data_IF_667967406872
#
_entry.id   IF_667967406872
#
_cell.length_a   1.000
_cell.length_b   1.000
_cell.length_c   1.000
_cell.angle_alpha   90.00
_cell.angle_beta   90.00
_cell.angle_gamma   90.00
#
_symmetry.space_group_name_H-M   'P 1'
#
loop_
_entity.id
_entity.type
_entity.pdbx_description
1 polymer ?
#
# COMPACT_ATOMS: atom_id res chain seq x y z
N UNK A 1 -12.09 -12.55 9.36
CA UNK A 1 -11.55 -11.05 8.38
C UNK A 1 -10.63 -10.18 9.41
N UNK A 2 -9.72 -9.82 8.80
CA UNK A 2 -9.01 -8.03 9.78
C UNK A 2 -9.33 -7.48 9.81
N UNK A 3 -10.07 -7.02 10.72
CA UNK A 3 -10.39 -5.25 10.12
C UNK A 3 -9.81 -4.39 10.68
N UNK A 4 -9.04 -3.79 9.75
CA UNK A 4 -8.66 -2.50 10.03
C UNK A 4 -8.98 -1.87 11.28
N UNK A 5 -8.31 -1.07 11.92
CA UNK A 5 -9.09 -0.52 13.32
C UNK A 5 -9.59 0.46 13.13
N UNK A 6 -10.40 1.13 13.68
CA UNK A 6 -10.69 2.54 13.18
C UNK A 6 -10.44 3.70 13.21
N UNK A 7 -8.90 3.44 14.77
CA UNK A 7 -8.07 5.00 14.40
C UNK A 7 -7.08 4.74 13.47
N UNK A 8 -6.88 3.56 12.99
CA UNK A 8 -5.53 3.35 11.85
C UNK A 8 -6.18 3.84 10.47
N UNK A 9 -7.65 3.18 10.21
CA UNK A 9 -8.13 3.97 9.21
C UNK A 9 -8.65 5.23 8.78
N UNK A 10 -8.18 5.67 9.69
CA UNK A 10 -8.82 7.31 10.45
C UNK A 10 -7.23 8.21 9.59
N UNK A 11 -6.24 7.47 9.72
CA UNK A 11 -4.85 8.19 9.32
C UNK A 11 -4.61 7.65 7.84
N UNK A 12 -5.18 6.47 7.59
CA UNK A 12 -4.37 5.72 6.09
C UNK A 12 -5.02 7.00 5.04
N UNK A 13 -4.13 6.79 3.96
CA UNK A 13 -4.60 7.63 2.59
C UNK A 13 -4.57 7.01 1.48
N UNK A 14 -5.28 7.62 0.79
CA UNK A 14 -4.45 7.27 -0.97
C UNK A 14 -3.80 7.24 -1.64
N UNK A 15 -2.57 6.47 -1.93
CA UNK A 15 -1.11 7.08 -2.69
C UNK A 15 -1.42 7.96 -3.44
N UNK A 16 -2.60 7.75 -4.38
CA UNK A 16 -2.39 8.55 -5.62
C UNK A 16 -3.14 10.09 -5.62
N UNK A 17 -4.39 9.67 -4.74
CA UNK A 17 -5.48 10.69 -4.41
C UNK A 17 -5.01 11.58 -3.02
N UNK A 18 -4.30 11.08 -2.33
CA UNK A 18 -3.83 11.61 -1.02
C UNK A 18 -5.71 11.62 -0.28
N UNK A 19 -7.13 10.79 -0.67
CA UNK A 19 -8.05 11.08 -0.18
C UNK A 19 -7.92 9.90 1.37
N UNK A 20 -8.73 9.84 2.03
CA UNK A 20 -9.64 9.35 3.06
C UNK A 20 -10.24 7.39 2.09
N UNK A 21 -9.51 6.45 2.78
CA UNK A 21 -10.12 5.22 2.83
C UNK A 21 -10.84 4.51 3.72
N UNK A 22 -12.08 3.45 2.52
CA UNK A 22 -13.19 2.99 3.45
C UNK A 22 -12.53 1.63 3.08
N UNK A 23 -12.71 0.40 4.12
CA UNK A 23 -12.68 -0.50 4.34
C UNK A 23 -14.37 -1.29 3.63
N UNK A 24 -14.06 -1.52 2.49
CA UNK A 24 -14.94 -2.65 1.67
C UNK A 24 -14.31 -4.26 2.05
N UNK A 25 -14.80 -4.84 3.03
CA UNK A 25 -14.66 -6.46 2.80
C UNK A 25 -13.11 -6.89 3.29
N UNK A 26 -11.94 -7.13 2.22
CA UNK A 26 -10.88 -7.34 2.26
C UNK A 26 -9.96 -6.43 1.16
N UNK A 27 -10.83 -5.04 1.08
CA UNK A 27 -10.12 -3.57 0.41
C UNK A 27 -10.35 -2.69 1.01
N UNK A 28 -9.47 -1.67 0.97
CA UNK A 28 -9.56 -0.44 1.07
C UNK A 28 -10.04 0.60 -0.22
N UNK A 29 -10.92 1.11 0.13
CA UNK A 29 -11.39 1.75 -1.48
C UNK A 29 -10.96 3.43 -1.53
N UNK A 30 -10.62 3.90 -2.13
CA UNK A 30 -10.50 6.02 -1.73
C UNK A 30 -11.81 6.44 -1.93
N UNK A 31 -12.65 7.35 -0.95
CA UNK A 31 -13.49 8.03 -1.27
C UNK A 31 -13.54 8.96 -2.58
N UNK A 32 -12.19 9.53 -3.01
CA UNK A 32 -12.04 9.87 -4.06
C UNK A 32 -12.13 9.23 -5.45
N UNK A 33 -12.28 9.39 -6.58
CA UNK A 33 -11.89 9.06 -7.71
C UNK A 33 -10.66 9.33 -8.20
N UNK A 34 -9.44 8.91 -8.44
CA UNK A 34 -8.33 9.07 -9.18
C UNK A 34 -8.58 9.50 -10.61
N UNK A 35 -7.41 10.20 -11.72
CA UNK A 35 -7.72 10.42 -12.73
C UNK A 35 -8.26 10.16 -13.49
N UNK A 36 -8.62 8.56 -13.71
CA UNK A 36 -9.42 7.77 -14.61
C UNK A 36 -11.01 8.31 -14.27
N UNK A 37 -11.28 8.76 -13.39
CA UNK A 37 -12.55 9.33 -12.99
C UNK A 37 -13.42 7.72 -11.81
N UNK A 38 -12.15 6.72 -11.55
CA UNK A 38 -12.61 5.12 -10.43
C UNK A 38 -11.84 5.88 -9.40
N UNK A 39 -12.95 5.17 -8.75
CA UNK A 39 -12.04 4.91 -7.01
C UNK A 39 -11.40 3.93 -7.23
N UNK A 40 -10.05 3.89 -6.09
CA UNK A 40 -8.95 2.96 -6.69
C UNK A 40 -9.30 1.63 -5.17
N UNK A 41 -8.79 0.85 -5.43
CA UNK A 41 -9.23 -0.31 -4.31
C UNK A 41 -7.60 -1.00 -3.98
N UNK A 42 -7.38 -1.00 -3.07
CA UNK A 42 -6.11 -1.77 -2.34
C UNK A 42 -6.36 -3.18 -1.43
N UNK A 43 -5.83 -4.04 -1.95
CA UNK A 43 -6.08 -5.51 -1.81
C UNK A 43 -5.61 -5.58 0.35
N UNK A 44 -6.14 -6.40 1.13
CA UNK A 44 -5.52 -6.48 2.27
C UNK A 44 -5.00 -7.67 2.41
N UNK A 45 -3.46 -7.97 2.42
CA UNK A 45 -3.22 -9.23 2.15
C UNK A 45 -2.73 -9.89 3.53
N UNK A 46 -2.58 -11.06 3.86
CA UNK A 46 -2.27 -11.63 5.27
C UNK A 46 -2.45 -10.27 6.87
N UNK A 47 -3.57 -9.11 6.23
CA UNK A 47 -3.96 -8.26 7.41
C UNK A 47 -3.04 -7.18 7.04
N UNK A 48 -2.07 -7.14 6.09
CA UNK A 48 -1.37 -6.11 5.72
C UNK A 48 -1.74 -4.93 4.23
N UNK A 49 -2.11 -3.85 4.24
CA UNK A 49 -3.16 -2.83 3.35
C UNK A 49 -1.72 -2.81 2.30
N UNK A 50 -1.80 -3.72 1.22
CA UNK A 50 -1.16 -2.90 -0.02
C UNK A 50 -1.15 -1.66 -0.86
N UNK A 51 -1.00 -0.70 -0.17
CA UNK A 51 -0.87 1.06 -0.62
C UNK A 51 0.16 1.43 -1.83
N UNK A 52 0.11 0.64 -2.70
CA UNK A 52 1.21 0.97 -4.01
C UNK A 52 0.41 1.85 -5.02
N UNK A 53 0.92 3.05 -5.49
CA UNK A 53 -0.15 3.30 -6.80
C UNK A 53 0.09 1.91 -7.69
N UNK A 54 -0.51 1.62 -8.12
CA UNK A 54 -1.56 1.01 -9.12
C UNK A 54 -0.46 0.21 -10.23
N UNK A 55 0.30 1.75 -10.65
CA UNK A 55 1.66 1.29 -11.41
C UNK A 55 2.84 1.25 -11.22
N UNK A 56 2.77 0.74 -10.07
CA UNK A 56 4.15 0.26 -9.22
C UNK A 56 4.03 -1.21 -8.58
N UNK A 57 2.92 -1.85 -8.28
CA UNK A 57 2.65 -3.21 -7.89
C UNK A 57 3.51 -4.12 -8.81
N UNK A 58 3.31 -3.55 -10.22
CA UNK A 58 4.55 -4.49 -11.18
C UNK A 58 6.49 -4.72 -10.53
N UNK A 59 6.53 -3.65 -10.44
CA UNK A 59 8.01 -3.08 -10.19
C UNK A 59 8.23 -3.66 -8.61
N UNK A 60 7.15 -3.53 -7.55
CA UNK A 60 7.65 -4.06 -5.95
C UNK A 60 7.35 -5.95 -6.46
N UNK A 61 6.43 -6.48 -7.22
CA UNK A 61 6.72 -7.84 -7.37
C UNK A 61 8.13 -8.24 -7.95
N UNK A 62 8.79 -7.43 -8.84
CA UNK A 62 10.34 -7.77 -9.79
C UNK A 62 11.08 -8.03 -8.74
N UNK A 63 10.91 -6.48 -7.82
CA UNK A 63 12.23 -6.16 -6.98
C UNK A 63 12.84 -7.29 -6.07
N UNK A 64 13.79 -7.82 -6.28
CA UNK A 64 14.07 -8.41 -4.71
C UNK A 64 14.08 -7.56 -3.25
N UNK A 65 14.08 -8.58 -2.60
CA UNK A 65 13.67 -8.52 -1.52
C UNK A 65 15.47 -7.50 -0.69
N UNK A 66 16.44 -8.17 -1.28
CA UNK A 66 17.71 -7.29 -1.04
C UNK A 66 17.89 -6.11 -1.69
N UNK A 67 17.07 -5.67 -2.11
CA UNK A 67 17.07 -4.30 -2.44
C UNK A 67 16.66 -3.10 -1.92
N UNK A 68 16.28 -3.49 -0.66
CA UNK A 68 16.24 -2.59 1.00
C UNK A 68 17.44 -2.71 2.12
N UNK A 69 18.26 -3.90 1.76
CA UNK A 69 19.29 -3.83 2.72
C UNK A 69 20.38 -2.21 2.64
N UNK A 70 20.79 -2.24 3.34
CA UNK A 70 21.70 -1.55 3.40
C UNK A 70 23.10 -1.84 2.48
N UNK A 71 23.60 -1.42 2.04
CA UNK A 71 25.28 -1.94 1.64
C UNK A 71 26.21 -2.83 2.81
N UNK A 72 26.45 -3.89 2.93
CA UNK A 72 27.04 -4.75 3.89
C UNK A 72 28.43 -4.20 3.80
N UNK A 73 29.05 -2.86 4.46
CA UNK A 73 30.43 -3.02 4.59
C UNK A 73 31.28 -3.67 5.04
N UNK A 74 32.37 -4.33 4.33
CA UNK A 74 33.57 -5.18 4.45
C UNK A 74 34.38 -4.80 6.10
N UNK A 75 33.68 -5.64 7.07
CA UNK A 75 34.85 -5.75 8.35
C UNK A 75 36.32 -5.59 7.88
N UNK A 76 37.04 -4.16 7.79
CA UNK A 76 38.65 -4.21 7.72
C UNK A 76 38.80 -4.80 9.24
N UNK A 77 39.63 -5.43 9.37
CA UNK A 77 40.88 -5.62 10.18
C UNK A 77 41.91 -5.01 10.53
#
# INVERSE_FOLDING_TARGET
MPKISPELLSVLRCPVTGSPLVQEGEELVSTAAGDSGVKLRYPIEDGIPLLLPPELLQAATAAGSDQHDPPVRPATD
#
